data_IF_064600535597
#
_entry.id   IF_064600535597
#
_cell.length_a   1.000
_cell.length_b   1.000
_cell.length_c   1.000
_cell.angle_alpha   90.00
_cell.angle_beta   90.00
_cell.angle_gamma   90.00
#
_symmetry.space_group_name_H-M   'P 1'
#
loop_
_entity.id
_entity.type
_entity.pdbx_description
1 polymer ?
#
# COMPACT_ATOMS: atom_id res chain seq x y z
N UNK A 1 -58.03 -6.62 38.58
CA UNK A 1 -58.09 -6.19 37.71
C UNK A 1 -57.62 -6.98 36.62
N UNK A 2 -57.65 -7.04 35.66
CA UNK A 2 -57.69 -7.89 34.45
C UNK A 2 -56.98 -6.44 33.58
N UNK A 3 -55.55 -7.02 32.90
CA UNK A 3 -55.00 -5.88 31.85
C UNK A 3 -55.39 -6.07 30.32
N UNK A 4 -55.58 -6.04 29.27
CA UNK A 4 -55.49 -6.46 27.75
C UNK A 4 -54.13 -7.33 27.66
N UNK A 5 -54.14 -8.32 26.99
CA UNK A 5 -53.02 -9.06 26.38
C UNK A 5 -52.87 -8.95 25.32
N UNK A 6 -51.49 -8.29 25.21
CA UNK A 6 -50.98 -7.56 24.09
C UNK A 6 -50.39 -8.86 23.15
N UNK A 7 -50.48 -8.72 21.92
CA UNK A 7 -50.35 -9.40 21.29
C UNK A 7 -49.25 -9.03 20.43
N UNK A 8 -48.15 -9.37 19.49
CA UNK A 8 -47.03 -8.61 18.43
C UNK A 8 -47.64 -9.03 16.83
N UNK A 9 -49.40 -8.36 16.91
CA UNK A 9 -49.85 -8.56 15.56
C UNK A 9 -49.93 -7.82 14.42
N UNK A 10 -49.73 -7.44 13.57
CA UNK A 10 -50.05 -6.53 12.91
C UNK A 10 -51.68 -6.69 12.18
N UNK A 11 -52.65 -5.72 13.06
CA UNK A 11 -54.60 -5.73 12.29
C UNK A 11 -54.24 -4.82 11.30
N UNK A 12 -54.73 -5.33 10.36
CA UNK A 12 -55.06 -4.67 9.09
C UNK A 12 -56.18 -3.75 9.63
N UNK A 13 -56.43 -3.47 10.07
CA UNK A 13 -57.76 -2.51 10.45
C UNK A 13 -57.58 -2.66 11.65
N UNK A 14 -58.44 -1.38 12.83
CA UNK A 14 -59.13 -1.06 13.69
C UNK A 14 -60.42 -1.37 13.65
N UNK A 15 -61.15 -1.91 14.57
CA UNK A 15 -62.55 -2.26 14.53
C UNK A 15 -63.25 -0.66 14.61
N UNK A 16 -64.42 -0.36 13.87
CA UNK A 16 -65.10 1.04 14.26
C UNK A 16 -66.26 0.24 15.02
N UNK A 17 -66.60 0.98 15.88
CA UNK A 17 -67.99 0.31 16.84
C UNK A 17 -69.20 1.51 16.26
N UNK A 18 -69.88 0.20 15.53
CA UNK A 18 -71.55 -0.11 14.86
C UNK A 18 -72.31 0.58 16.06
N UNK A 19 -73.33 1.48 15.64
CA UNK A 19 -74.39 1.03 16.51
C UNK A 19 -75.41 0.21 17.16
N UNK A 20 -75.74 -0.69 16.77
CA UNK A 20 -75.98 -2.13 16.98
C UNK A 20 -75.07 -3.00 17.65
N UNK A 21 -73.85 -2.49 18.21
CA UNK A 21 -73.03 -3.36 18.99
C UNK A 21 -73.31 -3.29 20.38
N UNK A 22 -73.53 -4.63 20.68
CA UNK A 22 -73.78 -4.67 22.74
C UNK A 22 -72.74 -4.32 22.96
N UNK A 23 -73.46 -3.39 24.14
CA UNK A 23 -72.02 -2.85 25.18
C UNK A 23 -71.16 -4.46 26.13
N UNK A 24 -70.34 -4.75 26.00
CA UNK A 24 -70.08 -5.82 26.32
C UNK A 24 -68.39 -6.09 26.53
N UNK A 25 -67.86 -6.05 27.76
CA UNK A 25 -66.58 -5.96 28.07
C UNK A 25 -65.74 -7.23 28.39
N UNK A 26 -64.64 -7.33 29.13
CA UNK A 26 -63.95 -8.66 29.28
C UNK A 26 -62.69 -9.18 28.18
N UNK A 27 -62.55 -10.24 28.00
CA UNK A 27 -61.03 -10.46 27.03
C UNK A 27 -61.63 -10.14 25.69
N UNK A 28 -62.73 -10.89 25.16
CA UNK A 28 -62.92 -10.93 23.89
C UNK A 28 -64.06 -10.07 23.60
N UNK A 29 -64.90 -9.38 24.44
CA UNK A 29 -65.49 -8.50 24.50
C UNK A 29 -65.75 -7.28 23.34
N UNK A 30 -66.60 -6.86 22.93
CA UNK A 30 -66.67 -5.77 21.27
C UNK A 30 -66.05 -4.41 22.08
N UNK A 31 -66.08 -3.94 22.92
CA UNK A 31 -65.71 -2.59 23.96
C UNK A 31 -64.29 -2.64 23.96
N UNK A 32 -63.43 -4.14 23.71
CA UNK A 32 -61.78 -3.84 23.63
C UNK A 32 -61.77 -4.35 22.70
N UNK A 33 -62.54 -4.56 21.63
CA UNK A 33 -61.71 -5.03 20.26
C UNK A 33 -61.00 -3.86 19.68
N UNK A 34 -61.31 -2.41 19.51
CA UNK A 34 -60.09 -1.64 18.73
C UNK A 34 -58.79 -1.25 19.72
N UNK A 35 -59.67 -1.62 21.20
CA UNK A 35 -58.31 -0.77 22.02
C UNK A 35 -56.60 -2.10 22.26
N UNK A 36 -57.70 -3.43 22.01
CA UNK A 36 -56.63 -4.70 21.69
C UNK A 36 -56.37 -4.72 20.03
N UNK A 37 -56.41 -4.12 19.28
CA UNK A 37 -56.29 -4.06 18.02
C UNK A 37 -55.03 -3.01 18.05
N UNK A 38 -55.29 -1.86 18.19
CA UNK A 38 -54.53 -0.67 18.62
C UNK A 38 -53.20 -1.30 19.59
N UNK A 39 -53.58 -1.98 20.56
CA UNK A 39 -52.49 -2.23 21.51
C UNK A 39 -51.46 -3.19 21.14
N UNK A 40 -51.89 -4.20 20.10
CA UNK A 40 -51.04 -5.22 19.32
C UNK A 40 -50.45 -4.78 18.07
N UNK A 41 -51.04 -4.06 17.35
CA UNK A 41 -49.72 -2.49 16.77
C UNK A 41 -49.06 -2.63 17.16
N UNK A 42 -49.16 -1.22 18.11
CA UNK A 42 -48.22 -0.91 18.83
C UNK A 42 -46.90 -1.47 19.32
N UNK A 43 -47.28 -2.67 19.88
CA UNK A 43 -46.32 -3.82 20.42
C UNK A 43 -45.79 -4.61 19.70
N UNK A 44 -47.04 -4.63 18.30
CA UNK A 44 -45.87 -5.24 16.88
C UNK A 44 -44.97 -4.07 16.48
N UNK A 45 -45.22 -2.89 15.85
CA UNK A 45 -44.51 -1.39 15.67
C UNK A 45 -43.09 -1.54 16.49
N UNK A 46 -43.43 -1.71 18.05
CA UNK A 46 -42.18 -1.39 18.86
C UNK A 46 -41.33 -3.10 19.12
N UNK A 47 -41.71 -4.01 18.30
CA UNK A 47 -40.89 -4.92 17.87
C UNK A 47 -39.99 -5.17 16.71
N UNK A 48 -40.81 -4.63 15.57
CA UNK A 48 -40.36 -4.31 14.57
C UNK A 48 -39.04 -3.03 14.58
N UNK A 49 -39.18 -1.92 15.32
CA UNK A 49 -38.12 -1.14 15.61
C UNK A 49 -37.27 -1.70 16.44
N UNK A 50 -37.67 -2.50 17.47
CA UNK A 50 -35.99 -2.78 17.75
C UNK A 50 -35.50 -3.71 16.90
N UNK A 51 -36.12 -4.51 16.02
CA UNK A 51 -34.93 -5.41 15.14
C UNK A 51 -34.65 -4.11 14.58
N UNK A 52 -35.07 -3.58 13.86
CA UNK A 52 -34.21 -2.42 13.16
C UNK A 52 -33.38 -1.75 13.79
N UNK A 53 -33.28 -0.83 14.96
CA UNK A 53 -32.38 -0.47 15.54
C UNK A 53 -31.32 -1.28 16.25
N UNK A 54 -31.57 -2.72 16.46
CA UNK A 54 -30.48 -3.81 16.58
C UNK A 54 -29.62 -3.96 15.39
N UNK A 55 -30.38 -4.21 14.07
CA UNK A 55 -29.45 -4.36 12.57
C UNK A 55 -28.95 -3.04 12.80
N UNK A 56 -29.18 -1.65 12.53
CA UNK A 56 -28.53 -0.60 12.21
C UNK A 56 -27.07 -0.51 13.41
N UNK A 57 -26.92 -0.89 14.92
CA UNK A 57 -26.38 -1.28 15.90
C UNK A 57 -25.61 -2.46 15.30
N UNK A 58 -25.94 -3.17 15.14
CA UNK A 58 -25.09 -4.08 14.20
C UNK A 58 -24.06 -3.79 13.24
N UNK A 59 -24.28 -2.82 12.38
CA UNK A 59 -23.60 -2.41 11.28
C UNK A 59 -22.41 -1.34 11.60
N UNK A 60 -22.96 -0.76 12.59
CA UNK A 60 -21.92 0.69 13.17
C UNK A 60 -21.01 0.01 13.89
N UNK A 61 -20.88 -1.23 14.39
CA UNK A 61 -19.89 -2.14 15.43
C UNK A 61 -19.19 -2.90 14.15
N UNK A 62 -19.67 -2.91 13.03
CA UNK A 62 -18.45 -3.29 11.91
C UNK A 62 -17.26 -2.17 11.57
N UNK A 63 -16.35 -2.08 12.22
CA UNK A 63 -15.33 -1.12 12.09
C UNK A 63 -14.08 -1.96 10.84
N UNK A 64 -13.80 -0.82 9.74
CA UNK A 64 -12.38 -1.03 8.82
C UNK A 64 -11.34 -0.43 9.05
N UNK A 65 -10.45 -1.51 9.74
CA UNK A 65 -9.68 -0.44 9.90
C UNK A 65 -8.73 -0.48 8.94
N UNK A 66 -8.24 0.94 8.48
CA UNK A 66 -7.25 0.67 7.51
C UNK A 66 -5.94 0.59 7.77
N UNK A 67 -5.38 -0.57 6.91
CA UNK A 67 -3.84 -0.88 7.22
C UNK A 67 -3.15 -0.11 6.99
N UNK A 68 -1.52 -0.09 7.22
CA UNK A 68 -0.67 0.52 6.68
C UNK A 68 -0.59 0.25 4.94
N UNK A 69 -0.57 2.07 3.94
CA UNK A 69 -0.65 2.08 2.64
C UNK A 69 -2.13 2.00 2.57
N UNK A 70 -3.00 1.94 2.82
CA UNK A 70 -4.55 2.25 2.74
C UNK A 70 -4.48 3.64 4.10
N UNK A 71 -5.44 5.01 3.51
CA UNK A 71 -5.68 5.61 4.24
C UNK A 71 -7.27 5.75 3.98
N UNK A 72 -8.12 6.22 5.38
CA UNK A 72 -9.60 5.99 5.27
C UNK A 72 -9.87 5.14 6.82
N UNK A 73 -11.26 5.10 6.35
CA UNK A 73 -11.71 3.44 7.07
C UNK A 73 -13.00 4.73 7.86
N UNK A 74 -13.25 3.43 8.97
CA UNK A 74 -14.71 3.84 10.06
C UNK A 74 -15.67 2.30 10.05
N UNK A 75 -16.63 2.98 11.02
CA UNK A 75 -17.91 2.23 10.87
C UNK A 75 -18.62 1.81 9.89
N UNK A 76 -19.35 1.40 9.80
CA UNK A 76 -20.28 0.71 8.52
C UNK A 76 -21.39 1.50 8.01
N UNK A 77 -21.97 2.61 9.05
CA UNK A 77 -23.44 3.24 8.99
C UNK A 77 -23.63 4.27 7.94
N UNK A 78 -22.65 4.65 7.06
CA UNK A 78 -22.65 5.88 5.99
C UNK A 78 -21.27 5.26 5.18
N UNK A 79 -21.05 6.17 3.91
CA UNK A 79 -20.01 5.77 3.03
C UNK A 79 -18.90 5.49 2.99
N UNK A 80 -18.14 4.69 2.79
CA UNK A 80 -16.66 5.14 3.39
C UNK A 80 -15.81 4.80 2.31
N UNK A 81 -15.00 5.43 2.03
CA UNK A 81 -13.69 5.96 1.27
C UNK A 81 -12.18 4.95 1.76
N UNK A 82 -11.75 4.43 1.27
CA UNK A 82 -10.33 3.61 1.23
C UNK A 82 -10.02 3.70 -0.28
N UNK A 83 -8.71 4.86 0.27
CA UNK A 83 -8.25 4.95 -1.01
C UNK A 83 -6.19 4.59 -0.60
N UNK A 84 -5.37 3.96 -1.85
CA UNK A 84 -4.61 3.77 -1.90
C UNK A 84 -3.31 5.04 -1.64
N UNK A 85 -2.65 5.49 -0.72
CA UNK A 85 -1.68 6.11 -0.64
C UNK A 85 -0.81 6.15 -2.24
N UNK A 86 -0.17 7.64 -2.78
CA UNK A 86 0.72 7.36 -3.99
C UNK A 86 1.89 6.57 -3.65
N UNK A 87 2.32 5.58 -4.69
CA UNK A 87 3.92 4.99 -4.49
C UNK A 87 4.83 6.01 -4.11
N UNK A 88 5.54 5.56 -3.20
CA UNK A 88 7.10 6.65 -3.25
C UNK A 88 7.80 5.89 -4.33
N UNK A 89 9.48 7.11 -4.69
CA UNK A 89 9.93 6.71 -5.49
C UNK A 89 10.48 5.35 -5.36
N UNK A 90 10.99 4.37 -6.01
CA UNK A 90 12.04 3.22 -5.72
C UNK A 90 13.58 3.90 -6.19
N UNK A 91 14.59 3.94 -5.32
CA UNK A 91 16.10 3.83 -5.29
C UNK A 91 16.49 2.57 -5.28
N UNK A 92 17.67 2.56 -5.53
CA UNK A 92 18.85 1.82 -4.30
C UNK A 92 18.63 1.35 -3.28
N UNK A 93 18.24 2.39 -2.87
CA UNK A 93 18.60 2.27 -1.22
C UNK A 93 17.21 2.06 -0.53
N UNK A 94 15.95 1.83 -1.40
CA UNK A 94 14.50 1.88 -1.00
C UNK A 94 14.31 0.75 -0.39
N UNK A 95 13.81 0.73 1.17
CA UNK A 95 13.47 -0.55 1.62
C UNK A 95 11.74 -0.88 0.98
N UNK A 96 11.37 -2.58 1.52
CA UNK A 96 10.17 -3.22 1.54
C UNK A 96 8.91 -1.92 3.28
N UNK A 97 8.65 -1.21 2.59
CA UNK A 97 7.60 -0.43 3.29
C UNK A 97 6.37 -0.02 2.96
N UNK A 98 5.06 -0.40 3.83
CA UNK A 98 3.73 -0.12 3.47
C UNK A 98 3.19 1.04 3.70
N UNK A 99 4.05 2.16 4.23
CA UNK A 99 3.71 3.62 4.07
C UNK A 99 2.82 4.27 5.19
N UNK A 100 3.02 5.07 5.82
CA UNK A 100 1.23 5.54 6.65
C UNK A 100 1.38 6.87 5.98
N UNK A 101 0.13 7.52 6.22
CA UNK A 101 -0.43 8.86 6.05
C UNK A 101 -0.56 9.04 3.89
N UNK A 102 -0.13 10.29 4.05
CA UNK A 102 -0.39 10.68 2.21
C UNK A 102 0.78 10.36 1.70
N UNK A 103 1.91 9.40 1.82
CA UNK A 103 3.17 8.83 1.02
C UNK A 103 2.80 7.38 1.21
N UNK A 104 2.89 6.12 0.45
CA UNK A 104 2.58 4.98 -0.07
C UNK A 104 3.57 4.27 0.38
N UNK A 105 3.50 3.05 -0.10
CA UNK A 105 4.39 1.64 0.14
C UNK A 105 5.43 2.09 -0.92
N UNK A 106 6.62 1.10 -0.73
CA UNK A 106 8.02 1.15 -1.42
C UNK A 106 8.03 -0.19 -1.13
N UNK A 107 8.63 -0.80 -2.24
CA UNK A 107 9.35 -2.37 -2.46
C UNK A 107 10.94 -2.31 -2.31
N UNK A 108 11.87 -3.34 -1.57
CA UNK A 108 13.34 -2.74 -1.80
C UNK A 108 13.66 -3.60 -2.77
N UNK A 109 14.67 -2.60 -3.81
CA UNK A 109 16.20 -3.45 -4.72
C UNK A 109 16.59 -4.32 -4.16
N UNK A 110 17.24 -5.34 -4.03
CA UNK A 110 18.02 -6.29 -3.53
C UNK A 110 19.41 -5.47 -4.44
N UNK A 111 20.19 -4.27 -3.58
CA UNK A 111 21.95 -4.06 -3.69
C UNK A 111 22.41 -5.30 -4.42
N UNK A 112 22.95 -5.38 -5.56
CA UNK A 112 23.95 -6.65 -6.24
C UNK A 112 25.09 -6.77 -4.98
N UNK A 113 25.85 -7.86 -5.21
CA UNK A 113 26.93 -8.36 -4.38
C UNK A 113 27.67 -8.99 -5.26
N UNK A 114 28.85 -9.84 -4.50
CA UNK A 114 29.92 -10.37 -5.16
C UNK A 114 28.82 -11.72 -6.13
N UNK A 115 27.59 -12.21 -5.50
CA UNK A 115 26.95 -13.78 -5.86
C UNK A 115 25.67 -13.43 -5.72
N UNK A 116 25.13 -12.30 -6.01
CA UNK A 116 23.60 -11.93 -6.27
C UNK A 116 23.30 -10.55 -7.41
N UNK A 117 22.71 -10.79 -8.26
CA UNK A 117 22.57 -9.86 -8.92
C UNK A 117 21.59 -8.82 -8.51
N UNK A 118 21.78 -7.24 -8.94
CA UNK A 118 21.15 -6.20 -7.93
C UNK A 118 21.38 -5.05 -8.95
N UNK A 119 20.95 -4.02 -8.62
CA UNK A 119 21.28 -2.27 -8.74
C UNK A 119 22.66 -2.00 -8.23
N UNK A 120 23.18 -0.94 -9.06
CA UNK A 120 24.70 -0.74 -9.25
C UNK A 120 24.11 0.80 -9.28
N UNK A 121 25.01 1.39 -9.05
CA UNK A 121 25.42 3.01 -9.50
C UNK A 121 26.45 3.24 -10.46
N UNK A 122 25.88 4.14 -11.19
CA UNK A 122 26.71 4.11 -12.55
C UNK A 122 28.73 5.01 -11.87
N UNK A 123 30.04 4.98 -12.20
CA UNK A 123 30.81 5.99 -11.38
C UNK A 123 31.38 6.36 -12.74
N UNK A 124 31.61 7.46 -12.98
CA UNK A 124 32.24 8.39 -13.59
C UNK A 124 33.62 8.55 -13.49
N UNK A 125 34.43 8.14 -12.62
CA UNK A 125 35.96 7.99 -12.64
C UNK A 125 36.45 6.70 -12.69
N UNK A 126 38.25 6.74 -13.45
CA UNK A 126 38.89 5.81 -12.40
C UNK A 126 39.39 5.43 -11.89
N UNK A 127 39.21 5.85 -10.39
CA UNK A 127 40.25 6.10 -9.18
C UNK A 127 39.17 5.56 -8.15
N UNK A 128 37.42 5.19 -8.31
CA UNK A 128 36.86 4.92 -7.43
C UNK A 128 36.81 3.02 -7.43
N UNK A 129 36.94 2.45 -6.08
CA UNK A 129 36.96 1.22 -6.20
C UNK A 129 35.24 0.81 -5.30
N UNK A 130 35.15 -0.72 -5.29
CA UNK A 130 34.14 -0.93 -5.23
C UNK A 130 33.26 -2.11 -5.74
N UNK A 131 32.70 -2.91 -4.74
CA UNK A 131 31.51 -4.23 -5.72
C UNK A 131 29.86 -3.34 -5.53
N UNK A 132 29.68 -2.64 -5.48
CA UNK A 132 28.47 -1.59 -5.67
C UNK A 132 28.05 -0.63 -6.68
N UNK A 133 29.27 -0.48 -8.10
CA UNK A 133 29.15 0.42 -8.95
C UNK A 133 29.99 -0.72 -10.26
N UNK A 134 29.27 0.10 -11.03
CA UNK A 134 29.67 -0.32 -12.40
C UNK A 134 30.34 1.08 -12.74
N UNK A 135 31.13 0.68 -13.73
CA UNK A 135 32.24 1.53 -14.27
C UNK A 135 30.83 1.81 -15.85
N UNK A 136 30.70 3.41 -15.96
CA UNK A 136 30.32 4.07 -17.21
C UNK A 136 30.73 4.16 -18.31
N UNK A 137 30.03 4.08 -19.49
CA UNK A 137 30.33 3.72 -20.47
C UNK A 137 31.74 4.71 -21.39
N UNK A 138 31.30 6.08 -20.72
CA UNK A 138 32.13 7.42 -20.96
C UNK A 138 33.76 7.15 -20.63
N UNK A 139 33.88 6.71 -19.08
CA UNK A 139 35.33 6.28 -18.36
C UNK A 139 35.62 4.94 -18.73
N UNK A 140 34.46 3.76 -19.59
CA UNK A 140 34.87 2.82 -20.51
C UNK A 140 36.04 3.31 -21.91
N UNK A 141 35.50 4.39 -22.31
CA UNK A 141 36.15 4.93 -23.54
C UNK A 141 37.51 5.70 -22.88
N UNK A 142 37.74 6.05 -21.75
CA UNK A 142 39.03 6.68 -21.20
C UNK A 142 40.10 5.18 -21.23
N UNK A 143 39.76 4.38 -20.34
CA UNK A 143 39.99 3.11 -19.93
C UNK A 143 40.72 2.39 -21.34
N UNK A 144 39.90 2.75 -22.01
CA UNK A 144 40.58 2.44 -23.90
C UNK A 144 41.57 2.81 -24.28
N UNK A 145 41.35 4.03 -24.11
CA UNK A 145 42.67 5.41 -24.48
C UNK A 145 43.71 4.91 -23.89
N UNK A 146 43.62 5.18 -22.49
CA UNK A 146 44.85 4.55 -21.90
C UNK A 146 45.51 3.38 -22.15
N UNK A 147 44.80 2.28 -22.34
CA UNK A 147 45.60 1.09 -22.79
C UNK A 147 46.08 1.03 -24.54
N UNK A 148 45.53 1.73 -25.22
CA UNK A 148 45.80 1.91 -26.42
C UNK A 148 47.54 2.92 -26.00
N UNK A 149 47.19 3.63 -25.35
CA UNK A 149 48.58 4.31 -25.30
C UNK A 149 49.50 3.68 -24.50
N UNK A 150 49.30 3.20 -23.65
CA UNK A 150 50.07 2.14 -23.14
C UNK A 150 50.94 1.02 -23.86
N UNK A 151 50.10 0.40 -24.60
CA UNK A 151 50.37 -0.41 -26.03
C UNK A 151 51.22 -0.23 -26.70
N UNK A 152 51.17 1.34 -27.22
CA UNK A 152 51.97 2.35 -27.78
C UNK A 152 53.20 2.32 -27.53
N UNK A 153 53.26 2.60 -26.12
CA UNK A 153 54.48 3.03 -25.69
C UNK A 153 55.45 1.62 -25.68
N UNK A 154 54.68 1.13 -25.52
CA UNK A 154 55.37 -0.78 -25.68
C UNK A 154 55.61 -1.53 -26.79
N UNK A 155 55.55 -0.97 -28.14
CA UNK A 155 55.96 -1.42 -29.05
C UNK A 155 57.00 -1.21 -29.67
N UNK A 156 57.90 0.03 -29.35
CA UNK A 156 59.40 0.25 -29.44
C UNK A 156 60.28 -0.78 -28.74
N UNK A 157 59.95 -1.52 -27.91
CA UNK A 157 60.65 -2.09 -27.19
C UNK A 157 60.65 -3.67 -27.67
N UNK A 158 59.90 -4.15 -28.44
CA UNK A 158 59.15 -5.69 -28.50
C UNK A 158 59.41 -6.31 -29.71
N UNK A 159 59.93 -5.16 -31.32
CA UNK A 159 59.67 -5.56 -32.36
C UNK A 159 60.65 -4.56 -33.50
N UNK A 160 61.41 -3.58 -33.13
CA UNK A 160 62.66 -3.41 -33.83
C UNK A 160 63.70 -4.12 -33.66
N UNK A 161 64.41 -4.59 -34.63
CA UNK A 161 65.98 -4.79 -34.84
C UNK A 161 66.66 -3.91 -33.88
N UNK A 162 67.24 -4.42 -32.84
CA UNK A 162 68.64 -3.81 -32.61
C UNK A 162 69.12 -2.81 -33.31
N UNK A 163 68.92 -1.71 -33.56
CA UNK A 163 69.92 -0.88 -35.14
C UNK A 163 71.17 -0.93 -34.07
N UNK A 164 72.56 -0.98 -34.13
CA UNK A 164 73.28 -0.74 -33.49
C UNK A 164 73.68 0.27 -32.88
N UNK A 165 72.94 1.16 -32.39
CA UNK A 165 72.47 3.04 -31.91
C UNK A 165 70.88 2.58 -31.05
N UNK A 166 71.26 2.11 -30.63
CA UNK A 166 69.79 2.95 -29.51
C UNK A 166 69.52 4.73 -29.01
N UNK A 167 69.42 5.49 -30.04
CA UNK A 167 69.44 6.70 -29.73
C UNK A 167 67.79 6.82 -28.37
N UNK A 168 68.46 6.28 -27.25
CA UNK A 168 67.52 7.29 -25.82
C UNK A 168 67.86 8.42 -26.04
N UNK A 169 66.47 9.30 -26.96
CA UNK A 169 66.78 10.63 -26.89
C UNK A 169 66.00 11.42 -25.21
N UNK A 170 67.48 11.54 -24.64
CA UNK A 170 66.83 12.65 -23.22
C UNK A 170 67.91 12.29 -21.75
N UNK A 171 68.58 11.03 -21.94
CA UNK A 171 69.65 10.46 -21.01
C UNK A 171 70.78 10.99 -21.30
N UNK A 172 71.96 11.97 -20.44
CA UNK A 172 73.11 12.64 -20.75
C UNK A 172 73.76 11.12 -20.75
N UNK A 173 74.85 10.88 -21.51
CA UNK A 173 75.60 9.94 -21.81
C UNK A 173 76.45 10.12 -20.82
N UNK A 174 76.49 9.18 -19.77
CA UNK A 174 77.76 9.28 -18.34
C UNK A 174 79.20 8.72 -19.61
N UNK A 175 79.63 9.67 -19.42
CA UNK A 175 81.41 9.47 -19.70
C UNK A 175 81.89 8.22 -19.02
N UNK A 176 82.39 7.37 -19.52
CA UNK A 176 83.21 6.39 -18.67
C UNK A 176 84.69 6.65 -19.50
N UNK A 177 85.90 7.40 -19.29
CA UNK A 177 87.05 7.11 -18.78
C UNK A 177 87.65 6.46 -18.79
N UNK A 178 88.01 5.67 -19.34
CA UNK A 178 89.61 4.77 -18.61
C UNK A 178 90.57 5.24 -18.51
#
# INVERSE_FOLDING_TARGET
>A
MANLTETPAWEEGIYQFETSDPVMGGPNGIDNRPTRQLANRTLYLKTELAKAVQGIGGLQAVTIGAGAGLTGGGSLAANRSLTLATPSTLSGSTANWAGSGGTGHTHELAKATATLAGVVRLIDNLTAGGRDAALSAEQGKELKKAIDEAAAACLPLTGGALSETLELKGYNALSWRN
#
